data_IF_376418188207
#
_entry.id   IF_376418188207
#
_cell.length_a   1.000
_cell.length_b   1.000
_cell.length_c   1.000
_cell.angle_alpha   90.00
_cell.angle_beta   90.00
_cell.angle_gamma   90.00
#
_symmetry.space_group_name_H-M   'P 1'
#
loop_
_entity.id
_entity.type
_entity.pdbx_description
1 polymer ?
#
# COMPACT_ATOMS: atom_id res chain seq x y z
N UNK A 1 12.11 15.28 6.47
CA UNK A 1 10.81 14.71 6.63
C UNK A 1 11.64 13.16 7.55
N UNK A 2 10.78 13.04 8.77
CA UNK A 2 11.09 11.60 9.36
C UNK A 2 10.56 10.93 8.76
N UNK A 3 11.35 9.68 8.71
CA UNK A 3 10.86 8.02 8.20
C UNK A 3 9.93 7.84 8.45
N UNK A 4 8.57 7.74 8.33
CA UNK A 4 7.49 7.26 8.54
C UNK A 4 6.92 6.05 9.13
N UNK A 5 6.54 5.52 10.56
CA UNK A 5 6.22 4.26 11.02
C UNK A 5 5.26 3.94 11.16
N UNK A 6 4.91 2.08 10.92
CA UNK A 6 3.81 1.82 11.14
C UNK A 6 3.56 1.72 13.03
N UNK A 7 2.58 2.03 13.70
CA UNK A 7 2.75 1.81 15.36
C UNK A 7 1.23 1.12 15.43
N UNK A 8 0.60 0.80 14.35
CA UNK A 8 -0.12 -0.30 14.89
C UNK A 8 -0.62 -1.33 13.41
N UNK A 9 -1.13 -2.25 13.95
CA UNK A 9 -1.55 -3.18 12.81
C UNK A 9 -3.19 -3.61 13.29
N UNK A 10 -3.36 -4.32 12.38
CA UNK A 10 -5.29 -5.25 12.52
C UNK A 10 -5.33 -5.49 10.74
N UNK A 11 -6.22 -6.50 11.51
CA UNK A 11 -7.05 -6.85 9.91
C UNK A 11 -8.48 -6.10 9.53
N UNK A 12 -8.59 -5.48 8.88
CA UNK A 12 -9.36 -4.63 8.21
C UNK A 12 -10.65 -5.41 7.25
N UNK A 13 -11.29 -4.91 7.13
CA UNK A 13 -12.55 -5.54 5.83
C UNK A 13 -13.34 -3.90 5.19
N UNK A 14 -12.60 -4.07 4.48
CA UNK A 14 -12.93 -2.52 4.29
C UNK A 14 -14.17 -2.69 2.62
N UNK A 15 -14.76 -3.51 1.99
CA UNK A 15 -15.68 -3.83 1.42
C UNK A 15 -16.24 -5.65 1.61
N UNK A 16 -17.06 -6.24 1.95
CA UNK A 16 -17.85 -7.49 2.81
C UNK A 16 -17.35 -8.33 2.17
N UNK A 17 -16.54 -9.37 2.46
CA UNK A 17 -15.66 -10.61 2.55
C UNK A 17 -13.99 -10.58 1.83
N UNK A 18 -13.94 -9.17 1.59
CA UNK A 18 -11.92 -8.94 1.90
C UNK A 18 -11.45 -8.29 2.85
N UNK A 19 -11.04 -9.10 3.53
CA UNK A 19 -10.29 -9.21 4.63
C UNK A 19 -8.68 -8.62 4.25
N UNK A 20 -7.88 -7.60 4.77
CA UNK A 20 -6.71 -7.37 4.47
C UNK A 20 -6.00 -6.96 5.74
N UNK A 21 -4.95 -7.33 5.68
CA UNK A 21 -3.99 -6.34 6.52
C UNK A 21 -3.60 -5.45 6.33
N UNK A 22 -4.21 -4.38 7.32
CA UNK A 22 -4.39 -2.78 7.36
C UNK A 22 -3.51 -2.10 8.40
N UNK A 23 -2.47 -1.16 8.58
CA UNK A 23 -1.37 -0.29 9.26
C UNK A 23 -1.76 0.95 10.04
N UNK A 24 -1.67 1.73 11.13
CA UNK A 24 -2.01 2.84 11.00
C UNK A 24 -0.01 3.53 11.31
N UNK A 25 0.17 4.43 10.72
CA UNK A 25 1.36 5.19 10.71
C UNK A 25 1.23 6.15 11.73
N UNK A 26 2.60 6.66 12.53
CA UNK A 26 2.52 7.54 13.13
C UNK A 26 1.93 8.90 13.13
N UNK A 27 1.68 9.08 11.85
CA UNK A 27 1.64 10.60 11.67
C UNK A 27 -0.66 10.29 11.73
N UNK A 28 -1.01 8.81 12.19
CA UNK A 28 -2.48 8.61 11.77
C UNK A 28 -3.00 8.10 10.95
N UNK A 29 -2.19 8.40 9.73
CA UNK A 29 -2.28 7.74 8.35
C UNK A 29 -2.77 6.27 8.59
N UNK A 30 -4.22 5.79 7.98
CA UNK A 30 -4.61 4.46 7.75
C UNK A 30 -3.36 4.41 6.27
N UNK A 31 -3.28 2.72 6.06
CA UNK A 31 -2.19 2.57 5.12
C UNK A 31 -2.77 0.76 4.90
N UNK A 32 -2.62 0.69 3.51
CA UNK A 32 -2.73 -1.07 3.36
C UNK A 32 -0.98 -1.37 2.85
N UNK A 33 -0.82 -2.98 3.33
CA UNK A 33 0.28 -3.01 2.78
C UNK A 33 0.14 -3.28 0.83
N UNK A 34 1.14 -3.79 0.09
CA UNK A 34 1.06 -4.01 -0.83
C UNK A 34 -0.07 -5.32 -1.10
N UNK A 35 0.34 -6.20 -0.22
CA UNK A 35 -0.52 -7.79 -0.47
C UNK A 35 -2.11 -7.33 -0.11
N UNK A 36 -2.34 -6.90 0.91
CA UNK A 36 -3.57 -5.91 1.41
C UNK A 36 -3.72 -5.25 -0.03
N UNK A 37 -3.09 -4.56 -0.64
CA UNK A 37 -4.11 -3.54 -1.93
C UNK A 37 -4.36 -4.07 -2.90
N UNK A 38 -3.13 -5.31 -3.21
CA UNK A 38 -3.62 -6.30 -4.17
C UNK A 38 -5.05 -6.99 -3.75
N UNK A 39 -5.05 -7.79 -2.61
CA UNK A 39 -6.40 -8.32 -2.65
C UNK A 39 -7.71 -7.36 -2.24
N UNK A 40 -7.62 -6.30 -2.09
CA UNK A 40 -8.44 -5.13 -2.26
C UNK A 40 -9.14 -4.73 -3.75
N UNK A 41 -8.06 -4.93 -4.46
CA UNK A 41 -7.98 -4.47 -6.14
C UNK A 41 -8.66 -6.24 -6.81
N UNK A 42 -8.81 -7.03 -6.20
CA UNK A 42 -8.55 -8.66 -6.59
C UNK A 42 -8.14 -8.89 -7.59
N UNK A 43 -6.44 -8.71 -7.54
CA UNK A 43 -5.71 -8.54 -8.34
C UNK A 43 -4.45 -9.49 -7.69
N UNK A 44 -3.52 -10.45 -8.45
CA UNK A 44 -2.43 -10.84 -8.05
C UNK A 44 -1.42 -9.88 -7.92
N UNK A 45 -0.48 -9.98 -6.66
CA UNK A 45 0.36 -8.81 -6.23
C UNK A 45 1.63 -8.79 -7.16
N UNK A 46 2.24 -9.66 -8.50
CA UNK A 46 2.94 -9.76 -9.44
C UNK A 46 2.00 -8.52 -10.70
N UNK A 47 0.98 -8.79 -10.91
CA UNK A 47 -0.11 -7.31 -11.58
C UNK A 47 0.36 -6.45 -11.12
N UNK A 48 0.17 -6.29 -9.46
CA UNK A 48 -0.06 -4.88 -9.07
C UNK A 48 1.27 -4.02 -8.97
N UNK A 49 2.35 -5.06 -9.03
CA UNK A 49 3.68 -4.70 -9.19
C UNK A 49 4.33 -4.16 -10.86
N UNK A 50 3.51 -5.22 -11.93
CA UNK A 50 3.71 -4.52 -13.35
C UNK A 50 2.77 -3.32 -13.27
N UNK A 51 1.81 -3.11 -12.86
CA UNK A 51 1.02 -1.31 -12.77
C UNK A 51 2.21 -0.77 -12.82
N UNK A 52 2.67 -0.63 -11.15
CA UNK A 52 3.60 0.10 -10.68
C UNK A 52 4.46 0.09 -11.41
N UNK A 53 5.51 -0.75 -12.27
CA UNK A 53 6.30 -0.55 -13.39
C UNK A 53 6.24 0.36 -14.53
N UNK A 54 5.02 -0.15 -15.45
CA UNK A 54 4.41 0.00 -16.84
C UNK A 54 3.52 1.22 -16.75
N UNK A 55 2.50 1.85 -15.47
CA UNK A 55 2.00 2.76 -15.46
C UNK A 55 2.74 4.11 -15.74
N UNK A 56 2.02 5.71 -16.45
CA UNK A 56 0.50 5.04 -17.37
C UNK A 56 1.15 4.07 -18.81
N UNK A 57 0.37 3.51 -19.69
CA UNK A 57 0.25 3.02 -20.65
C UNK A 57 0.52 4.34 -21.48
N UNK A 58 1.82 4.34 -22.38
CA UNK A 58 1.66 5.21 -23.49
C UNK A 58 0.88 5.71 -24.53
N UNK A 59 -0.22 5.20 -24.92
CA UNK A 59 -1.36 5.24 -25.25
C UNK A 59 -2.39 6.70 -24.35
N UNK A 60 -1.59 6.36 -23.42
CA UNK A 60 -2.88 7.14 -21.78
C UNK A 60 -1.80 8.34 -21.12
N UNK A 61 -0.40 8.11 -21.57
CA UNK A 61 -0.35 9.37 -20.75
C UNK A 61 -0.18 10.79 -21.33
N UNK A 62 -1.04 11.11 -23.03
CA UNK A 62 -1.10 11.96 -23.25
C UNK A 62 -2.56 12.51 -21.97
N UNK A 63 -3.50 11.50 -21.49
CA UNK A 63 -4.40 12.32 -20.98
C UNK A 63 -4.59 11.88 -19.40
N UNK A 64 -3.16 11.53 -18.76
CA UNK A 64 -3.17 10.96 -17.05
C UNK A 64 -2.15 12.53 -16.95
N UNK A 65 -2.89 13.19 -15.85
CA UNK A 65 -1.84 14.18 -14.81
C UNK A 65 -1.14 13.44 -14.64
N UNK A 66 0.40 14.08 -14.59
CA UNK A 66 2.17 13.72 -13.80
C UNK A 66 1.79 13.62 -12.21
N UNK A 67 0.90 14.27 -11.72
CA UNK A 67 0.21 13.37 -10.21
C UNK A 67 -0.40 11.92 -10.05
N UNK A 68 -1.36 11.83 -10.82
CA UNK A 68 -1.83 10.37 -11.05
C UNK A 68 -0.43 9.51 -11.09
N UNK A 69 0.41 9.06 -10.22
CA UNK A 69 1.01 7.43 -10.05
C UNK A 69 0.69 6.42 -9.08
N UNK A 70 1.11 5.50 -9.72
CA UNK A 70 1.32 4.73 -8.57
C UNK A 70 2.68 4.45 -7.84
N UNK A 71 2.75 5.53 -7.34
CA UNK A 71 4.33 5.54 -5.88
C UNK A 71 3.86 4.55 -4.85
N UNK A 72 4.78 4.04 -4.50
CA UNK A 72 4.76 3.94 -3.29
C UNK A 72 6.00 3.96 -2.43
N UNK A 73 5.62 4.24 -0.83
CA UNK A 73 6.89 3.99 0.07
C UNK A 73 7.18 2.96 0.56
N UNK A 74 8.28 3.12 1.26
CA UNK A 74 8.45 1.96 2.63
C UNK A 74 8.47 2.43 3.72
N UNK A 75 7.98 1.49 4.51
CA UNK A 75 7.93 2.25 6.11
C UNK A 75 8.11 0.80 7.23
N UNK A 76 8.87 1.15 8.33
CA UNK A 76 9.24 0.41 8.95
C UNK A 76 7.84 0.03 10.12
N UNK A 77 7.42 -1.09 10.18
CA UNK A 77 6.69 -1.93 11.09
C UNK A 77 6.93 -2.06 12.58
N UNK A 78 6.59 -1.04 13.58
CA UNK A 78 6.92 -0.62 14.84
C UNK A 78 5.48 -1.75 15.80
N UNK A 79 4.74 -1.72 15.09
CA UNK A 79 3.39 -2.61 15.79
C UNK A 79 3.76 -4.06 16.27
N UNK A 80 3.64 -3.90 17.47
CA UNK A 80 4.03 -5.24 18.16
C UNK A 80 3.49 -6.40 17.76
N UNK A 81 1.78 -6.68 17.35
CA UNK A 81 1.40 -7.73 17.31
C UNK A 81 1.17 -8.06 15.37
N UNK A 82 1.94 -7.35 14.89
CA UNK A 82 2.22 -7.35 13.55
C UNK A 82 3.30 -8.77 13.33
N UNK A 83 2.83 -9.84 12.51
CA UNK A 83 4.06 -10.77 12.03
C UNK A 83 5.03 -9.99 11.37
N UNK A 84 4.81 -8.61 10.63
CA UNK A 84 6.23 -8.03 9.91
C UNK A 84 6.63 -7.25 10.74
N UNK A 85 6.69 -7.43 12.63
CA UNK A 85 7.44 -6.42 12.89
C UNK A 85 8.72 -6.24 13.04
N UNK A 86 9.38 -4.86 12.78
CA UNK A 86 11.04 -4.86 12.65
C UNK A 86 11.27 -4.77 11.23
N UNK A 87 10.27 -5.01 10.16
CA UNK A 87 10.44 -5.57 9.06
C UNK A 87 9.78 -3.95 8.25
N UNK A 88 10.32 -3.69 6.37
CA UNK A 88 9.70 -2.61 6.21
C UNK A 88 8.82 -3.23 4.96
N UNK A 89 7.81 -2.94 5.06
CA UNK A 89 6.53 -2.62 4.25
C UNK A 89 6.26 -1.83 2.65
N UNK A 90 5.97 -2.30 1.62
CA UNK A 90 5.70 -1.60 0.88
C UNK A 90 3.94 -0.80 1.16
N UNK A 91 3.91 0.29 1.09
CA UNK A 91 2.64 0.95 0.88
C UNK A 91 2.16 1.87 -0.23
N UNK A 92 0.85 1.94 -0.63
CA UNK A 92 1.20 2.72 -1.49
C UNK A 92 0.42 4.60 -0.98
N UNK A 93 0.62 5.23 -1.64
CA UNK A 93 0.79 6.48 -0.90
C UNK A 93 -0.46 6.97 -1.62
N UNK A 94 -1.63 7.81 -0.99
CA UNK A 94 -2.78 8.63 -1.62
C UNK A 94 -2.10 9.75 -2.49
#
# INVERSE_FOLDING_TARGET
>A
MTERKAVYYGQIELIPGIIGDGYVLDDDTAVMSERGTADLLGVDQKLLNRVRTNWPPKVLKPFIDAGLSVRTNSVKVMANNSPHKGRKITIYDS
#
